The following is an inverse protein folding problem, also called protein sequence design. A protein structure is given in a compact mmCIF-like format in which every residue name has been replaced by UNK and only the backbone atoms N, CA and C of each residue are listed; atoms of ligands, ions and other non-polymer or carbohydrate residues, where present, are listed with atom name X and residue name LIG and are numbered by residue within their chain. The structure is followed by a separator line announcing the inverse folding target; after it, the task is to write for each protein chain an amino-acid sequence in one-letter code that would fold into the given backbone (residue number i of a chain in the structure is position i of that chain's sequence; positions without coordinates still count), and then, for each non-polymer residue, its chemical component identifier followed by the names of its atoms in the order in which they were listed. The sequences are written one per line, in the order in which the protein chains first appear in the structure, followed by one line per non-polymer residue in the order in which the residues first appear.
data_IF_035294927715
#
_entry.id   IF_035294927715
#
_cell.length_a   1.000
_cell.length_b   1.000
_cell.length_c   1.000
_cell.angle_alpha   90.00
_cell.angle_beta   90.00
_cell.angle_gamma   90.00
#
_symmetry.space_group_name_H-M   'P 1'
#
loop_
_entity.id
_entity.type
_entity.pdbx_description
1 polymer ?
#
# COMPACT_ATOMS: atom_id res chain seq x y z
N UNK A 1 -2.99 12.72 -13.86
CA UNK A 1 -1.61 11.84 -13.21
C UNK A 1 -2.21 10.18 -13.16
N UNK A 2 -1.45 9.33 -13.76
CA UNK A 2 -2.05 8.21 -13.52
C UNK A 2 -1.30 7.52 -12.12
N UNK A 3 -2.70 6.67 -11.39
CA UNK A 3 -2.66 5.63 -9.90
C UNK A 3 -2.44 4.46 -10.51
N UNK A 4 -1.63 3.47 -10.13
CA UNK A 4 -1.87 2.08 -10.26
C UNK A 4 -2.36 1.28 -8.84
N UNK A 5 -2.98 0.19 -8.90
CA UNK A 5 -3.25 -0.62 -7.57
C UNK A 5 -2.17 -1.21 -7.48
N UNK A 6 -1.40 -0.99 -5.98
CA UNK A 6 -0.40 -1.72 -5.46
C UNK A 6 -0.91 -2.66 -4.65
N UNK A 7 -0.67 -3.77 -4.30
CA UNK A 7 -0.79 -4.89 -3.12
C UNK A 7 0.56 -4.47 -2.16
N UNK A 8 0.48 -3.76 -0.90
CA UNK A 8 1.38 -4.06 0.11
C UNK A 8 1.04 -4.54 0.90
N UNK A 9 2.13 -5.69 1.33
CA UNK A 9 1.70 -6.87 2.32
C UNK A 9 2.47 -6.61 3.41
N UNK A 10 1.58 -6.55 4.75
CA UNK A 10 2.04 -6.75 6.06
C UNK A 10 2.00 -7.49 6.96
N UNK A 11 2.90 -7.46 8.41
CA UNK A 11 2.53 -9.06 9.22
C UNK A 11 2.51 -8.20 10.64
N UNK A 12 2.06 -8.73 11.08
CA UNK A 12 1.84 -8.39 12.57
C UNK A 12 2.97 -8.67 13.68
N UNK A 13 3.59 -7.79 13.80
CA UNK A 13 5.06 -8.02 14.80
C UNK A 13 5.02 -9.22 16.02
N UNK A 14 3.43 -9.33 16.41
CA UNK A 14 3.38 -10.20 17.84
C UNK A 14 3.03 -11.78 17.07
N UNK A 15 1.62 -11.70 16.37
CA UNK A 15 0.61 -12.64 16.24
C UNK A 15 1.15 -13.31 14.56
N UNK A 16 2.05 -12.54 13.86
CA UNK A 16 2.92 -13.15 12.72
C UNK A 16 1.61 -13.35 11.93
N UNK A 17 0.29 -12.79 12.18
CA UNK A 17 -0.57 -12.26 10.88
C UNK A 17 -0.40 -11.73 9.79
N UNK A 18 -0.91 -12.07 8.49
CA UNK A 18 -0.83 -11.14 7.66
C UNK A 18 -1.81 -10.41 6.79
N UNK A 19 -1.55 -9.21 6.50
CA UNK A 19 -2.49 -8.52 6.14
C UNK A 19 -1.82 -7.67 4.63
N UNK A 20 -2.58 -7.39 3.79
CA UNK A 20 -2.46 -7.65 2.31
C UNK A 20 -3.57 -6.15 2.17
N UNK A 21 -2.76 -5.19 1.75
CA UNK A 21 -3.62 -3.68 1.68
C UNK A 21 -3.42 -3.44 0.01
N UNK A 22 -4.72 -3.07 -0.65
CA UNK A 22 -4.26 -2.49 -2.04
C UNK A 22 -4.72 -1.40 -1.73
N UNK A 23 -3.46 0.03 -2.46
CA UNK A 23 -3.29 1.20 -2.24
C UNK A 23 -3.19 1.16 -3.58
N UNK A 24 -3.61 2.68 -4.15
CA UNK A 24 -3.80 3.29 -5.22
C UNK A 24 -2.64 4.27 -5.47
N UNK A 25 -1.60 4.43 -5.86
CA UNK A 25 -0.03 5.05 -6.14
C UNK A 25 0.31 5.25 -7.25
N UNK A 26 0.70 6.52 -7.93
CA UNK A 26 1.77 6.73 -8.68
C UNK A 26 3.00 5.34 -9.39
N UNK A 27 3.72 5.07 -7.97
CA UNK A 27 4.65 4.49 -8.52
C UNK A 27 4.39 3.31 -6.93
N UNK A 28 5.36 2.27 -6.71
CA UNK A 28 5.44 1.42 -5.63
C UNK A 28 6.07 1.76 -4.24
N UNK A 29 6.74 2.70 -4.74
CA UNK A 29 7.31 3.76 -3.53
C UNK A 29 6.59 4.73 -2.97
N UNK A 30 5.69 5.17 -3.59
CA UNK A 30 4.53 6.09 -3.31
C UNK A 30 3.19 5.06 -2.28
N UNK A 31 3.27 3.99 -3.24
CA UNK A 31 2.11 3.11 -2.03
C UNK A 31 2.90 2.56 -0.65
N UNK A 32 4.04 2.26 -0.46
CA UNK A 32 4.48 2.15 0.72
C UNK A 32 4.63 3.00 1.50
N UNK A 33 5.32 4.39 0.88
CA UNK A 33 5.12 5.58 2.16
C UNK A 33 3.94 5.93 2.05
N UNK A 34 2.63 5.70 1.61
CA UNK A 34 1.56 6.01 2.01
C UNK A 34 1.01 5.31 3.39
N UNK A 35 1.39 4.69 3.56
CA UNK A 35 1.46 3.25 4.76
C UNK A 35 2.32 3.97 5.93
N UNK A 36 3.30 4.34 5.89
CA UNK A 36 4.67 5.15 6.44
C UNK A 36 4.00 5.84 7.35
N UNK A 37 4.39 5.68 9.28
CA UNK A 37 3.78 6.16 10.37
C UNK A 37 2.03 6.13 10.76
N UNK A 38 1.28 5.20 9.70
CA UNK A 38 0.24 4.76 9.83
C UNK A 38 -0.21 3.16 10.39
N UNK A 39 0.76 2.52 9.50
CA UNK A 39 0.42 1.01 10.04
C UNK A 39 1.96 0.49 9.54
N UNK A 40 2.94 0.53 9.33
CA UNK A 40 4.62 0.64 9.39
C UNK A 40 5.16 1.93 9.65
N UNK A 41 5.88 1.61 10.38
CA UNK A 41 7.05 2.30 11.19
C UNK A 41 7.57 1.56 12.62
N UNK A 42 8.49 2.22 13.29
CA UNK A 42 9.39 1.74 14.50
C UNK A 42 8.22 2.00 15.59
N UNK A 43 7.44 2.44 15.82
CA UNK A 43 6.05 2.44 16.79
C UNK A 43 5.00 1.94 16.09
N UNK A 44 4.35 1.30 15.13
CA UNK A 44 3.42 0.44 14.70
C UNK A 44 3.64 -1.08 15.07
N UNK A 45 2.08 -1.78 14.85
CA UNK A 45 2.42 -2.90 15.22
C UNK A 45 2.52 -4.06 14.03
N UNK A 46 2.65 -3.32 12.86
CA UNK A 46 2.77 -4.45 11.69
C UNK A 46 4.36 -3.83 11.24
N UNK A 47 5.17 -4.65 10.25
CA UNK A 47 6.23 -4.79 9.70
C UNK A 47 5.59 -4.87 7.97
N UNK A 48 6.28 -4.16 7.44
CA UNK A 48 6.21 -4.37 5.73
C UNK A 48 6.67 -5.69 5.21
N UNK A 49 6.00 -6.26 4.33
CA UNK A 49 6.82 -7.69 4.04
C UNK A 49 7.36 -7.71 2.10
N UNK A 50 6.51 -6.61 1.56
CA UNK A 50 6.98 -6.30 0.21
C UNK A 50 5.37 -5.38 -0.22
N UNK A 51 5.81 -4.54 -1.46
CA UNK A 51 5.33 -4.28 -1.84
C UNK A 51 5.27 -4.50 -3.72
N UNK A 52 4.30 -4.80 -4.60
CA UNK A 52 3.86 -5.30 -5.73
C UNK A 52 3.04 -4.84 -6.53
N UNK A 53 2.48 -5.24 -7.46
CA UNK A 53 1.54 -4.98 -8.39
C UNK A 53 0.41 -5.17 -8.06
N UNK A 54 -0.77 -4.85 -7.59
CA UNK A 54 -1.97 -5.47 -7.63
C UNK A 54 -2.47 -6.64 -8.66
N UNK A 55 -2.74 -8.17 -8.93
CA UNK A 55 -2.87 -8.72 -9.59
C UNK A 55 -4.12 -9.14 -10.13
N UNK A 56 -4.80 -8.44 -8.93
CA UNK A 56 -6.87 -9.00 -9.32
C UNK A 56 -6.84 -8.93 -10.41
N UNK A 57 -8.52 -9.14 -10.44
CA UNK A 57 -8.72 -9.33 -11.60
C UNK A 57 -9.55 -7.69 -11.73
N UNK A 58 -9.38 -6.74 -11.60
CA UNK A 58 -9.93 -5.09 -11.35
C UNK A 58 -9.18 -4.46 -12.48
N UNK A 59 -9.37 -2.78 -12.35
CA UNK A 59 -9.25 -1.91 -13.37
C UNK A 59 -7.63 -1.60 -12.53
N UNK A 60 -6.46 -1.77 -13.08
CA UNK A 60 -5.07 -1.46 -12.62
C UNK A 60 -4.31 0.20 -13.14
N UNK A 61 -5.37 0.64 -13.20
CA UNK A 61 -5.17 1.97 -13.71
C UNK A 61 -6.22 2.99 -13.52
N UNK A 62 -6.15 4.22 -12.76
CA UNK A 62 -7.16 5.38 -12.73
C UNK A 62 -6.54 6.57 -13.13
N UNK A 63 -7.39 7.09 -13.71
CA UNK A 63 -6.50 9.17 -13.27
C UNK A 63 -7.08 9.43 -11.42
N UNK A 64 -5.78 9.37 -11.26
CA UNK A 64 -5.79 10.59 -10.01
C UNK A 64 -7.11 11.58 -9.74
N UNK A 65 -7.45 11.18 -8.37
CA UNK A 65 -8.51 11.88 -8.09
C UNK A 65 -7.78 13.49 -7.80
N UNK A 66 -8.68 14.64 -8.30
CA UNK A 66 -8.10 16.25 -7.70
C UNK A 66 -7.53 16.33 -6.55
N UNK A 67 -6.57 16.94 -6.00
CA UNK A 67 -6.09 16.98 -4.59
C UNK A 67 -6.95 18.32 -4.03
N UNK A 68 -8.11 18.02 -4.22
CA UNK A 68 -8.75 19.33 -3.07
C UNK A 68 -7.31 19.81 -2.66
N UNK A 69 -6.83 21.17 -2.31
CA UNK A 69 -6.11 21.59 -1.51
C UNK A 69 -6.81 22.74 -0.53
#
# INVERSE_FOLDING_TARGET
MKEYKWSVGLRHKTTKAKLDISVWAPTCDDATHKLTGILIGPECEYEWTGTGPDYDNGPRERDAAPTNH
#
